data_IF_904077846744
#
_entry.id   IF_904077846744
#
_cell.length_a   1.000
_cell.length_b   1.000
_cell.length_c   1.000
_cell.angle_alpha   90.00
_cell.angle_beta   90.00
_cell.angle_gamma   90.00
#
_symmetry.space_group_name_H-M   'P 1'
#
loop_
_entity.id
_entity.type
_entity.pdbx_description
1 polymer ?
#
# COMPACT_ATOMS: atom_id res chain seq x y z
N UNK A 1 -20.95 -6.35 -7.30
CA UNK A 1 -19.86 -5.31 -7.91
C UNK A 1 -19.76 -4.64 -6.43
N UNK A 2 -20.33 -3.42 -5.86
CA UNK A 2 -19.62 -2.59 -4.97
C UNK A 2 -19.57 -3.70 -3.80
N UNK A 3 -19.94 -4.66 -3.31
CA UNK A 3 -19.29 -5.51 -2.44
C UNK A 3 -17.91 -5.99 -2.67
N UNK A 4 -17.58 -6.70 -4.32
CA UNK A 4 -16.40 -7.48 -4.37
C UNK A 4 -15.16 -5.92 -4.65
N UNK A 5 -15.98 -4.86 -4.77
CA UNK A 5 -14.96 -3.44 -5.02
C UNK A 5 -14.66 -3.18 -3.42
N UNK A 6 -15.24 -3.29 -2.29
CA UNK A 6 -15.22 -3.32 -0.88
C UNK A 6 -13.89 -4.52 -0.62
N UNK A 7 -14.81 -5.53 -0.75
CA UNK A 7 -13.53 -6.52 -0.27
C UNK A 7 -12.13 -6.47 -1.29
N UNK A 8 -11.85 -6.39 -2.77
CA UNK A 8 -10.51 -6.25 -2.93
C UNK A 8 -9.91 -4.95 -2.54
N UNK A 9 -10.92 -3.64 -2.42
CA UNK A 9 -10.32 -2.56 -1.80
C UNK A 9 -9.66 -2.87 -0.31
N UNK A 10 -10.38 -3.73 0.65
CA UNK A 10 -9.65 -4.22 1.77
C UNK A 10 -8.61 -5.22 1.77
N UNK A 11 -8.46 -5.99 0.67
CA UNK A 11 -7.08 -7.22 0.54
C UNK A 11 -6.35 -6.33 0.04
N UNK A 12 -6.91 -4.90 -1.34
CA UNK A 12 -5.40 -3.90 -1.50
C UNK A 12 -4.55 -3.62 -0.44
N UNK A 13 -5.23 -3.14 0.95
CA UNK A 13 -5.14 -2.28 2.02
C UNK A 13 -4.39 -3.09 2.67
N UNK A 14 -4.48 -4.16 3.27
CA UNK A 14 -4.16 -4.56 3.40
C UNK A 14 -2.58 -5.40 3.03
N UNK A 15 -2.49 -5.76 1.70
CA UNK A 15 -1.50 -5.80 0.90
C UNK A 15 -0.64 -4.79 0.95
N UNK A 16 -0.96 -3.76 0.60
CA UNK A 16 -0.25 -2.62 0.70
C UNK A 16 0.52 -2.22 2.20
N UNK A 17 -0.03 -2.23 3.12
CA UNK A 17 0.77 -2.24 4.39
C UNK A 17 1.52 -3.46 4.60
N UNK A 18 1.59 -4.62 4.20
CA UNK A 18 2.28 -5.82 4.23
C UNK A 18 3.36 -5.35 3.24
N UNK A 19 3.15 -5.06 1.84
CA UNK A 19 4.46 -4.47 1.09
C UNK A 19 5.55 -3.60 1.76
N UNK A 20 4.96 -2.63 2.02
CA UNK A 20 5.44 -1.30 2.73
C UNK A 20 6.03 -1.79 3.67
N UNK A 21 5.77 -1.98 4.73
CA UNK A 21 6.23 -1.90 6.51
C UNK A 21 7.32 -3.93 6.39
N UNK A 22 7.25 -4.66 5.58
CA UNK A 22 7.66 -6.05 5.64
C UNK A 22 8.67 -6.20 4.37
N UNK A 23 7.88 -6.31 3.06
CA UNK A 23 8.38 -6.57 2.25
C UNK A 23 9.78 -5.47 2.05
N UNK A 24 9.68 -4.13 2.05
CA UNK A 24 10.87 -3.28 1.18
C UNK A 24 11.39 -3.41 2.24
N UNK A 25 11.28 -3.16 3.62
CA UNK A 25 12.59 -3.34 4.98
C UNK A 25 12.94 -4.79 4.65
N UNK A 26 12.56 -5.92 4.11
CA UNK A 26 13.12 -6.88 4.51
C UNK A 26 14.35 -7.40 3.07
N UNK A 27 13.43 -6.52 2.48
CA UNK A 27 14.52 -6.39 0.59
C UNK A 27 16.28 -5.51 1.12
N UNK A 28 15.66 -4.24 1.55
CA UNK A 28 16.22 -3.31 2.31
C UNK A 28 17.39 -4.32 2.68
N UNK A 29 16.47 -4.94 3.92
CA UNK A 29 17.81 -5.67 5.01
C UNK A 29 18.67 -6.76 4.66
N UNK A 30 18.12 -7.52 3.10
CA UNK A 30 18.97 -8.27 2.56
C UNK A 30 19.85 -8.02 1.19
N UNK A 31 19.81 -6.64 1.06
CA UNK A 31 20.43 -5.92 -0.16
C UNK A 31 21.09 -4.17 1.01
N UNK A 32 21.70 -4.48 1.67
CA UNK A 32 22.92 -3.29 2.80
C UNK A 32 23.36 -2.20 1.36
N UNK A 33 23.76 -2.60 0.17
CA UNK A 33 24.66 -1.56 -0.41
C UNK A 33 23.07 -0.84 -1.38
N UNK A 34 22.13 -0.93 -1.40
CA UNK A 34 21.04 -0.12 -2.36
C UNK A 34 20.23 0.82 -1.70
N UNK A 35 19.96 0.68 -0.38
CA UNK A 35 19.15 0.98 1.07
C UNK A 35 19.63 2.47 1.77
N UNK A 36 20.12 3.45 1.13
CA UNK A 36 20.49 4.45 1.89
C UNK A 36 19.51 5.78 2.50
N UNK A 37 18.00 5.54 1.94
CA UNK A 37 17.15 6.71 2.61
C UNK A 37 16.98 5.70 3.49
N UNK A 38 15.61 6.27 4.54
CA UNK A 38 14.75 6.52 5.53
C UNK A 38 13.69 6.05 5.06
N UNK A 39 13.05 4.71 4.57
CA UNK A 39 11.57 4.50 3.84
C UNK A 39 10.95 4.79 4.96
N UNK A 40 10.15 6.40 4.82
CA UNK A 40 9.31 6.49 5.70
C UNK A 40 8.10 6.39 4.57
N UNK A 41 6.79 6.84 5.11
CA UNK A 41 5.36 6.94 4.19
C UNK A 41 5.54 8.70 3.43
N UNK A 42 6.12 9.37 4.00
CA UNK A 42 6.90 10.31 3.36
C UNK A 42 7.79 10.60 2.49
N UNK A 43 8.86 10.01 2.89
CA UNK A 43 9.74 9.78 1.49
C UNK A 43 9.12 9.38 -0.13
N UNK A 44 10.22 9.43 -1.06
CA UNK A 44 9.58 9.50 -2.45
C UNK A 44 9.22 8.06 -2.57
N UNK A 45 9.86 7.30 -2.13
CA UNK A 45 9.43 5.74 -2.20
C UNK A 45 8.24 5.41 -1.00
N UNK A 46 7.98 5.88 -0.44
CA UNK A 46 6.69 6.53 0.41
C UNK A 46 5.22 6.70 -0.70
N UNK A 47 5.68 7.38 -1.39
CA UNK A 47 4.70 8.59 -2.00
C UNK A 47 4.36 6.90 -3.15
N UNK A 48 5.26 6.35 -3.36
CA UNK A 48 5.33 5.43 -4.72
C UNK A 48 4.67 4.17 -3.80
N UNK A 49 5.63 3.45 -3.11
CA UNK A 49 4.80 2.06 -2.62
C UNK A 49 3.72 2.63 -1.79
N UNK A 50 3.41 3.52 -1.04
CA UNK A 50 2.52 3.24 -0.18
C UNK A 50 1.42 3.97 -0.69
N UNK A 51 1.49 5.39 -0.84
CA UNK A 51 0.73 6.21 -1.25
C UNK A 51 -0.35 5.84 -2.53
N UNK A 52 0.38 5.60 -3.48
CA UNK A 52 -0.27 5.12 -4.91
C UNK A 52 -1.28 3.71 -4.40
N UNK A 53 -0.59 2.88 -4.10
CA UNK A 53 -1.19 1.86 -3.87
C UNK A 53 -2.87 1.87 -2.72
N UNK A 54 -2.50 2.51 -1.87
CA UNK A 54 -3.54 2.77 -0.59
C UNK A 54 -4.47 3.96 -1.16
N UNK A 55 -4.10 4.43 -1.90
CA UNK A 55 -5.32 5.86 -2.25
C UNK A 55 -6.45 5.08 -2.87
N UNK A 56 -5.79 4.25 -3.93
CA UNK A 56 -6.71 3.06 -4.99
C UNK A 56 -7.14 2.06 -4.31
N UNK A 57 -6.59 1.84 -3.12
CA UNK A 57 -7.23 0.52 -2.16
C UNK A 57 -8.75 1.39 -0.89
N UNK A 58 -8.57 2.70 -0.87
CA UNK A 58 -9.56 3.13 -0.74
C UNK A 58 -10.24 4.13 -1.47
N UNK A 59 -10.29 4.23 -2.60
CA UNK A 59 -11.25 4.63 -3.57
C UNK A 59 -12.12 3.61 -3.75
N UNK A 60 -11.39 2.44 -3.87
CA UNK A 60 -12.37 1.18 -4.11
C UNK A 60 -13.25 0.75 -2.84
N UNK A 61 -12.84 1.38 -1.87
CA UNK A 61 -13.62 0.92 0.01
C UNK A 61 -14.51 1.78 -0.27
N UNK A 62 -14.23 3.14 -0.99
CA UNK A 62 -15.62 4.35 -0.94
C UNK A 62 -16.29 3.69 -1.72
N UNK A 63 -15.86 3.65 -2.88
CA UNK A 63 -16.78 3.09 -3.81
C UNK A 63 -17.44 1.74 -3.32
N UNK A 64 -17.29 0.99 -2.75
CA UNK A 64 -18.00 -0.05 -2.10
C UNK A 64 -19.17 0.25 -0.94
N UNK A 65 -18.76 0.92 -0.08
CA UNK A 65 -19.08 1.84 1.19
C UNK A 65 -20.25 2.08 0.39
N UNK A 66 -20.04 3.21 0.00
CA UNK A 66 -21.43 4.24 -0.84
C UNK A 66 -22.00 4.22 -1.13
N UNK A 67 -23.36 4.22 -0.15
CA UNK A 67 -24.69 3.48 -0.75
C UNK A 67 -25.33 3.55 -1.41
N UNK A 68 -25.99 2.79 -1.57
CA UNK A 68 -27.02 2.44 -3.31
C UNK A 68 -27.16 4.21 -4.28
#
# INVERSE_FOLDING_TARGET
MKTTALILGLILAAATFLWFFYFVPLGCAMNTTGCRERFTVWSGAGLLHFWLPFLVALTAVLYGVSRR
#
